data_IF_576633994526
#
_entry.id   IF_576633994526
#
_cell.length_a   1.000
_cell.length_b   1.000
_cell.length_c   1.000
_cell.angle_alpha   90.00
_cell.angle_beta   90.00
_cell.angle_gamma   90.00
#
_symmetry.space_group_name_H-M   'P 1'
#
loop_
_entity.id
_entity.type
_entity.pdbx_description
1 polymer ?
#
# COMPACT_ATOMS: atom_id res chain seq x y z
N UNK A 1 -34.35 0.23 -0.91
CA UNK A 1 -33.48 0.82 -1.28
C UNK A 1 -32.32 -0.70 -1.90
N UNK A 2 -31.98 -0.72 -3.33
CA UNK A 2 -31.00 -0.93 -3.44
C UNK A 2 -29.69 -1.03 -2.35
N UNK A 3 -28.86 -1.85 -1.84
CA UNK A 3 -27.52 -1.32 -1.17
C UNK A 3 -26.57 -1.14 -2.09
N UNK A 4 -26.08 0.06 -1.82
CA UNK A 4 -24.81 0.54 -3.24
C UNK A 4 -23.45 -0.28 -2.48
N UNK A 5 -22.48 0.17 -3.82
CA UNK A 5 -21.72 -1.45 -3.54
C UNK A 5 -20.30 -0.52 -3.10
N UNK A 6 -19.43 -0.76 -2.81
CA UNK A 6 -18.38 0.16 -1.85
C UNK A 6 -17.06 -0.38 -2.53
N UNK A 7 -16.12 0.57 -3.06
CA UNK A 7 -14.87 0.15 -4.12
C UNK A 7 -14.28 1.11 -3.16
N UNK A 8 -13.53 1.12 -1.81
CA UNK A 8 -12.36 1.38 -1.52
C UNK A 8 -10.46 1.30 -1.96
N UNK A 9 -10.16 2.45 -2.86
CA UNK A 9 -8.97 1.90 -3.24
C UNK A 9 -8.07 2.72 -2.43
N UNK A 10 -6.68 2.41 -2.36
CA UNK A 10 -5.73 3.08 -2.01
C UNK A 10 -4.59 2.78 -1.78
N UNK A 11 -3.58 3.70 -2.21
CA UNK A 11 -1.63 3.48 -1.97
C UNK A 11 -0.96 3.72 -0.90
N UNK A 12 0.07 3.17 -0.65
CA UNK A 12 0.40 2.87 0.23
C UNK A 12 1.59 4.35 0.06
N UNK A 13 2.21 5.11 0.96
CA UNK A 13 3.11 6.10 1.39
C UNK A 13 2.73 7.39 -0.12
N UNK A 14 1.64 7.51 -0.39
CA UNK A 14 1.84 9.09 -1.86
C UNK A 14 1.15 9.99 -0.93
N UNK A 15 2.35 10.72 -1.78
CA UNK A 15 2.25 12.28 -1.39
C UNK A 15 0.75 12.84 -2.20
N UNK A 16 0.36 14.11 -1.62
CA UNK A 16 -1.36 14.37 -1.91
C UNK A 16 -0.91 15.15 -3.32
N UNK A 17 0.55 15.58 -3.80
CA UNK A 17 0.99 16.02 -4.73
C UNK A 17 1.41 15.46 -5.94
N UNK A 18 0.38 13.84 -5.88
CA UNK A 18 0.82 13.23 -6.49
C UNK A 18 -0.13 12.65 -7.89
N UNK A 19 -0.81 13.74 -7.77
CA UNK A 19 -2.10 13.77 -8.63
C UNK A 19 -1.89 15.04 -9.65
N UNK A 20 -2.42 13.91 -10.84
CA UNK A 20 -2.39 15.02 -12.39
C UNK A 20 -3.14 16.27 -11.81
N UNK A 21 -4.42 16.33 -11.60
CA UNK A 21 -5.37 17.17 -10.78
C UNK A 21 -4.50 17.87 -10.14
N UNK A 22 -3.70 17.73 -9.18
CA UNK A 22 -2.98 18.79 -8.57
C UNK A 22 -1.61 19.45 -8.75
N UNK A 23 -0.78 18.59 -9.59
CA UNK A 23 0.69 18.92 -9.93
C UNK A 23 0.30 18.22 -11.83
N UNK A 24 0.62 19.03 -12.14
CA UNK A 24 0.95 18.96 -13.59
C UNK A 24 1.91 17.99 -14.20
N UNK A 25 3.09 17.65 -13.53
CA UNK A 25 4.20 16.86 -13.45
C UNK A 25 3.88 15.27 -13.89
N UNK A 26 2.81 15.16 -12.97
CA UNK A 26 2.23 14.03 -12.85
C UNK A 26 1.69 13.45 -13.86
N UNK A 27 1.45 12.36 -14.72
CA UNK A 27 0.24 11.91 -15.37
C UNK A 27 -0.28 10.75 -14.57
N UNK A 28 -1.93 10.94 -14.08
CA UNK A 28 -2.54 10.22 -13.46
C UNK A 28 -4.00 10.51 -14.22
N UNK A 29 -4.51 10.02 -15.34
CA UNK A 29 -5.65 10.03 -15.98
C UNK A 29 -7.08 9.41 -15.37
N UNK A 30 -6.44 8.59 -14.94
CA UNK A 30 -7.80 7.88 -14.65
C UNK A 30 -8.39 8.17 -13.23
N UNK A 31 -7.12 8.65 -12.27
CA UNK A 31 -7.29 9.42 -10.55
C UNK A 31 -7.71 11.01 -10.81
N UNK A 32 -7.72 11.49 -12.45
CA UNK A 32 -7.76 12.86 -12.54
C UNK A 32 -9.06 12.75 -12.98
N UNK A 33 -9.80 11.70 -13.68
CA UNK A 33 -11.22 11.16 -14.10
C UNK A 33 -12.28 11.61 -13.10
N UNK A 34 -11.48 10.22 -12.17
CA UNK A 34 -12.70 10.16 -10.63
C UNK A 34 -12.54 11.69 -9.73
N UNK A 35 -11.22 12.37 -9.54
CA UNK A 35 -11.57 13.94 -9.61
C UNK A 35 -12.45 14.67 -10.15
N UNK A 36 -12.50 14.77 -11.49
CA UNK A 36 -13.89 15.60 -12.50
C UNK A 36 -14.24 15.14 -12.23
N UNK A 37 -15.06 14.02 -12.30
CA UNK A 37 -16.51 13.16 -11.83
C UNK A 37 -16.69 13.36 -10.26
N UNK A 38 -16.36 13.56 -9.27
CA UNK A 38 -16.35 13.23 -7.80
C UNK A 38 -16.11 14.52 -7.41
N UNK A 39 -15.69 14.53 -5.76
CA UNK A 39 -15.52 15.32 -4.66
C UNK A 39 -14.04 15.03 -4.42
N UNK A 40 -13.13 15.94 -4.68
CA UNK A 40 -11.92 15.65 -3.96
C UNK A 40 -11.47 16.38 -2.45
N UNK A 41 -11.72 15.94 -1.36
CA UNK A 41 -10.88 16.74 0.02
C UNK A 41 -9.31 17.36 -0.33
N UNK A 42 -9.55 18.02 -0.40
CA UNK A 42 -8.37 18.82 -0.38
C UNK A 42 -7.30 18.82 1.02
N UNK A 43 -7.88 18.52 1.62
CA UNK A 43 -7.33 18.83 3.35
C UNK A 43 -7.72 17.26 4.31
N UNK A 44 -7.68 16.10 3.89
CA UNK A 44 -7.51 14.83 4.21
C UNK A 44 -6.70 14.63 4.75
N UNK A 45 -6.89 14.22 6.28
CA UNK A 45 -5.14 14.10 7.00
C UNK A 45 -5.74 12.50 7.78
N UNK A 46 -4.29 11.57 7.67
CA UNK A 46 -4.40 10.33 7.90
C UNK A 46 -4.37 10.28 9.31
N UNK A 47 -4.74 9.28 9.94
CA UNK A 47 -4.78 9.15 11.63
C UNK A 47 -3.13 8.89 12.38
N UNK A 48 -2.21 8.66 11.89
CA UNK A 48 -0.95 8.11 11.91
C UNK A 48 -0.19 8.02 10.51
N UNK A 49 0.92 8.48 10.62
CA UNK A 49 1.74 8.67 9.41
C UNK A 49 2.60 7.17 9.09
N UNK A 50 1.64 6.38 9.71
CA UNK A 50 2.52 4.96 9.52
C UNK A 50 1.70 3.83 9.14
N UNK A 51 1.72 3.28 8.35
CA UNK A 51 1.29 2.13 7.44
C UNK A 51 0.05 1.47 8.73
N UNK A 52 0.69 0.56 8.93
CA UNK A 52 0.12 -0.19 10.03
C UNK A 52 -1.59 0.43 11.49
N UNK A 53 -1.20 1.64 11.91
CA UNK A 53 -1.52 2.12 12.47
C UNK A 53 -3.09 2.97 11.42
N UNK A 54 -2.45 3.44 10.40
CA UNK A 54 -3.10 4.13 9.72
C UNK A 54 -4.55 3.50 9.03
N UNK A 55 -4.18 1.86 8.41
CA UNK A 55 -4.75 1.51 8.01
C UNK A 55 -5.78 0.98 8.60
N UNK A 56 -5.42 0.74 9.99
CA UNK A 56 -6.06 0.30 11.53
C UNK A 56 -7.19 1.04 11.36
N UNK A 57 -6.75 2.43 11.33
CA UNK A 57 -7.96 3.80 11.63
C UNK A 57 -8.42 3.52 10.42
N UNK A 58 -7.91 3.22 9.05
CA UNK A 58 -9.22 2.98 7.93
C UNK A 58 -10.10 1.92 7.99
N UNK A 59 -9.46 1.15 8.58
CA UNK A 59 -10.91 -0.01 8.56
C UNK A 59 -11.67 -0.24 10.09
N UNK A 60 -10.93 0.21 10.64
CA UNK A 60 -11.89 0.40 12.18
C UNK A 60 -13.02 1.53 12.30
N UNK A 61 -12.62 2.78 11.49
CA UNK A 61 -12.62 3.95 12.26
C UNK A 61 -12.47 5.05 13.13
N UNK A 62 -11.35 4.53 14.09
CA UNK A 62 -10.73 4.85 15.21
C UNK A 62 -9.28 5.25 15.51
N UNK A 63 -9.07 6.07 15.87
CA UNK A 63 -8.00 6.29 16.10
C UNK A 63 -6.99 5.47 16.77
N UNK A 64 -5.55 5.41 16.75
CA UNK A 64 -4.74 4.10 17.32
C UNK A 64 -4.44 3.97 18.85
N UNK A 65 -4.93 5.08 19.73
CA UNK A 65 -5.04 5.06 20.94
C UNK A 65 -6.45 4.50 21.65
N UNK A 66 -7.50 4.06 20.46
CA UNK A 66 -8.36 3.67 21.23
C UNK A 66 -8.65 2.08 20.04
N UNK A 67 -8.08 1.36 18.96
CA UNK A 67 -7.89 0.41 18.10
C UNK A 67 -6.86 -0.63 18.40
N UNK A 68 -5.82 -0.07 18.99
CA UNK A 68 -4.52 -0.51 19.94
C UNK A 68 -3.35 -1.28 18.57
N UNK A 69 -3.73 -0.75 17.76
CA UNK A 69 -2.50 -0.81 16.63
C UNK A 69 -2.11 0.91 16.58
N UNK A 70 -0.87 0.61 17.60
CA UNK A 70 -0.20 2.15 17.37
C UNK A 70 1.05 2.49 16.93
N UNK A 71 1.80 0.93 16.17
CA UNK A 71 2.92 0.97 15.87
C UNK A 71 3.17 0.13 14.48
N UNK A 72 4.19 -0.37 13.95
CA UNK A 72 3.91 -1.21 13.09
C UNK A 72 4.66 -2.74 13.77
N UNK A 73 5.15 -2.64 14.72
CA UNK A 73 5.07 -3.57 15.92
C UNK A 73 3.91 -4.21 16.53
N UNK A 74 2.77 -3.89 16.75
CA UNK A 74 1.43 -3.77 16.84
C UNK A 74 0.36 -4.86 15.81
N UNK A 75 -0.02 -5.30 16.72
CA UNK A 75 -1.10 -5.54 15.88
C UNK A 75 -2.90 -5.07 16.30
N UNK A 76 -3.67 -5.23 14.84
CA UNK A 76 -5.25 -4.88 15.51
C UNK A 76 -5.51 -6.52 15.87
N UNK A 77 -5.98 -6.35 16.53
CA UNK A 77 -6.79 -7.07 17.64
C UNK A 77 -8.07 -7.67 16.77
N UNK A 78 -8.54 -8.94 16.39
CA UNK A 78 -9.54 -10.11 15.52
C UNK A 78 -10.90 -9.25 16.34
N UNK A 79 -10.83 -8.90 17.29
CA UNK A 79 -11.80 -9.00 18.53
C UNK A 79 -12.47 -7.28 18.41
N UNK A 80 -11.56 -6.29 17.40
CA UNK A 80 -12.39 -4.57 17.35
C UNK A 80 -13.09 -4.18 16.08
N UNK A 81 -14.36 -4.29 16.23
CA UNK A 81 -15.04 -3.93 15.23
C UNK A 81 -14.58 -3.21 14.30
N UNK A 82 -15.18 -3.88 12.76
CA UNK A 82 -14.40 -3.32 11.56
C UNK A 82 -15.39 -2.87 10.97
N UNK A 83 -14.74 -2.00 9.84
CA UNK A 83 -16.18 -1.69 8.50
C UNK A 83 -16.56 -2.93 7.54
N UNK A 84 -15.33 -3.82 7.55
CA UNK A 84 -15.70 -4.99 6.96
C UNK A 84 -16.67 -5.78 7.35
N UNK A 85 -16.51 -5.97 9.13
CA UNK A 85 -17.04 -7.22 9.61
C UNK A 85 -18.42 -6.47 9.48
N UNK A 86 -19.28 -5.47 9.85
CA UNK A 86 -19.83 -4.68 9.71
C UNK A 86 -20.49 -4.89 8.77
N UNK A 87 -20.35 -4.75 7.55
CA UNK A 87 -21.01 -4.43 5.92
C UNK A 87 -21.00 -6.34 5.68
N UNK A 88 -20.49 -7.02 5.98
CA UNK A 88 -20.11 -8.38 5.65
C UNK A 88 -21.76 -9.23 6.73
N UNK A 89 -21.91 -8.52 7.80
CA UNK A 89 -22.72 -9.02 8.40
C UNK A 89 -24.38 -8.22 8.59
N UNK A 90 -24.41 -7.11 7.21
CA UNK A 90 -25.58 -6.55 6.44
C UNK A 90 -25.44 -6.67 5.20
N UNK A 91 -24.86 -7.90 5.07
CA UNK A 91 -25.20 -9.16 3.91
C UNK A 91 -24.48 -8.13 2.43
N UNK A 92 -23.37 -7.73 2.71
CA UNK A 92 -22.02 -7.39 1.70
C UNK A 92 -21.35 -8.33 1.81
N UNK A 93 -20.57 -9.29 0.17
CA UNK A 93 -19.79 -9.80 0.30
C UNK A 93 -18.70 -8.91 0.29
N UNK A 94 -17.47 -8.84 1.03
CA UNK A 94 -16.43 -8.50 1.67
C UNK A 94 -15.34 -8.91 1.54
N UNK A 95 -14.61 -8.53 0.55
CA UNK A 95 -12.76 -8.60 0.29
C UNK A 95 -11.84 -7.44 -0.04
N UNK A 96 -10.77 -8.17 0.48
CA UNK A 96 -9.31 -7.24 1.13
C UNK A 96 -8.34 -7.69 -0.37
N UNK A 97 -8.02 -7.15 -1.61
CA UNK A 97 -7.09 -7.63 -2.65
C UNK A 97 -5.70 -6.37 -2.71
N UNK A 98 -4.60 -6.74 -2.00
CA UNK A 98 -3.27 -6.45 -1.78
C UNK A 98 -3.01 -6.04 -0.53
N UNK A 99 -2.63 -5.15 -0.69
CA UNK A 99 -1.14 -4.69 1.20
C UNK A 99 -2.68 -4.63 2.13
N UNK A 100 -2.46 -5.47 3.45
CA UNK A 100 -3.33 -5.89 4.71
C UNK A 100 -2.57 -4.83 5.72
N UNK A 101 -1.42 -5.61 6.06
CA UNK A 101 -0.73 -4.67 7.28
C UNK A 101 -1.12 -4.21 8.75
N UNK A 102 -2.32 -5.28 8.82
CA UNK A 102 -3.00 -5.45 10.42
C UNK A 102 -2.19 -6.03 11.12
N UNK A 103 -1.40 -6.60 11.25
CA UNK A 103 -0.35 -7.53 12.01
C UNK A 103 1.53 -7.50 11.44
N UNK A 104 1.90 -7.65 12.71
CA UNK A 104 2.78 -6.99 12.69
C UNK A 104 4.31 -8.45 11.37
N UNK A 105 5.38 -7.71 11.08
CA UNK A 105 6.20 -8.76 10.30
C UNK A 105 6.88 -9.67 11.68
N UNK A 106 6.92 -9.83 12.65
CA UNK A 106 7.04 -10.46 14.08
C UNK A 106 6.34 -10.86 14.90
N UNK A 107 6.17 -11.87 14.80
CA UNK A 107 5.42 -12.47 15.99
C UNK A 107 6.34 -12.20 17.39
N UNK A 108 5.40 -12.11 18.26
CA UNK A 108 5.91 -12.01 19.71
C UNK A 108 5.16 -12.57 20.63
N UNK A 109 4.94 -12.81 22.00
CA UNK A 109 4.05 -13.09 23.06
C UNK A 109 2.41 -12.82 22.92
N UNK A 110 2.66 -11.59 22.95
CA UNK A 110 1.34 -10.49 23.04
C UNK A 110 0.73 -10.39 21.33
N UNK A 111 1.40 -10.00 20.32
CA UNK A 111 1.21 -9.87 18.97
C UNK A 111 1.69 -11.38 18.11
N UNK A 112 0.48 -12.59 18.12
CA UNK A 112 0.70 -13.59 17.29
C UNK A 112 0.24 -12.77 15.45
N UNK A 113 1.29 -13.01 14.73
CA UNK A 113 0.79 -12.85 13.26
C UNK A 113 0.98 -13.92 12.42
N UNK A 114 -0.10 -13.89 11.07
CA UNK A 114 -0.07 -14.64 10.13
C UNK A 114 1.12 -13.69 8.92
N UNK A 115 1.34 -12.36 9.05
CA UNK A 115 2.13 -11.73 8.49
C UNK A 115 3.46 -11.77 8.55
N UNK A 116 4.09 -12.46 8.97
CA UNK A 116 5.22 -13.08 9.54
C UNK A 116 5.82 -14.08 8.10
N UNK A 117 7.28 -13.78 8.03
CA UNK A 117 8.13 -14.88 6.64
C UNK A 117 7.46 -16.23 7.07
N UNK A 118 7.48 -16.52 8.10
CA UNK A 118 7.27 -18.66 8.34
C UNK A 118 5.80 -18.76 7.09
N UNK A 119 4.40 -17.47 7.53
CA UNK A 119 3.24 -17.46 6.52
C UNK A 119 3.77 -17.20 5.50
N UNK A 120 4.51 -16.26 5.06
CA UNK A 120 4.22 -15.56 3.74
C UNK A 120 4.98 -16.30 2.60
N UNK A 121 6.05 -17.44 3.41
CA UNK A 121 6.26 -18.19 1.97
C UNK A 121 5.65 -19.50 2.42
N UNK A 122 4.79 -20.00 3.13
CA UNK A 122 3.53 -20.82 2.87
C UNK A 122 2.84 -20.92 1.69
N UNK A 123 2.63 -20.71 0.50
CA UNK A 123 1.90 -20.57 -0.36
C UNK A 123 0.70 -21.79 -0.41
N UNK A 124 0.92 -23.01 0.09
CA UNK A 124 0.11 -23.73 0.30
C UNK A 124 -0.83 -23.50 1.26
N UNK A 125 -0.71 -22.97 2.47
CA UNK A 125 -1.47 -22.43 3.75
C UNK A 125 -2.32 -21.17 2.46
N UNK A 126 -1.84 -20.23 1.65
CA UNK A 126 -2.10 -18.94 1.41
C UNK A 126 -3.36 -19.55 -0.15
N UNK A 127 -3.00 -20.25 -0.15
CA UNK A 127 -3.93 -20.73 -1.71
C UNK A 127 -5.17 -21.63 -0.85
N UNK A 128 -5.09 -22.32 0.48
CA UNK A 128 -6.03 -23.00 1.71
C UNK A 128 -7.01 -21.97 2.27
N UNK A 129 -6.83 -20.85 2.57
CA UNK A 129 -6.66 -19.69 3.45
C UNK A 129 -8.15 -19.99 3.68
N UNK A 130 -9.24 -20.21 4.77
CA UNK A 130 -10.62 -20.53 4.80
C UNK A 130 -10.99 -19.40 6.17
N UNK A 131 -9.60 -18.84 6.84
CA UNK A 131 -10.12 -18.24 8.08
C UNK A 131 -10.89 -16.77 8.05
N UNK A 132 -11.06 -16.24 9.19
CA UNK A 132 -11.84 -15.04 9.28
C UNK A 132 -10.62 -14.02 9.53
N UNK A 133 -10.69 -13.00 8.05
CA UNK A 133 -9.71 -12.14 8.49
C UNK A 133 -9.97 -10.42 8.69
N UNK A 134 -10.50 -10.24 9.51
CA UNK A 134 -11.28 -8.83 9.52
C UNK A 134 -12.34 -8.59 9.42
N UNK A 135 -13.42 -9.49 9.31
CA UNK A 135 -14.48 -9.69 8.40
C UNK A 135 -14.71 -9.32 7.05
N UNK A 136 -13.40 -9.72 6.78
CA UNK A 136 -13.28 -10.00 5.01
C UNK A 136 -13.94 -11.50 4.77
N UNK A 137 -14.48 -11.81 3.67
CA UNK A 137 -15.16 -13.12 3.31
C UNK A 137 -13.98 -13.67 1.86
N UNK A 138 -13.01 -12.35 1.22
CA UNK A 138 -12.54 -13.08 0.34
C UNK A 138 -10.95 -12.16 0.75
N UNK A 139 -9.87 -12.61 0.41
CA UNK A 139 -8.41 -11.96 0.95
C UNK A 139 -7.64 -12.79 -0.06
N UNK A 140 -7.08 -11.52 -0.98
CA UNK A 140 -6.08 -12.07 -1.88
C UNK A 140 -4.81 -10.89 -1.42
N UNK A 141 -3.86 -11.55 -0.85
CA UNK A 141 -2.82 -10.55 0.27
C UNK A 141 -1.47 -10.57 -0.72
N UNK A 142 -0.86 -9.46 -0.60
CA UNK A 142 0.63 -9.04 -0.87
C UNK A 142 0.99 -8.47 0.17
N UNK A 143 2.57 -8.85 0.93
CA UNK A 143 2.80 -8.18 2.03
C UNK A 143 3.68 -6.80 1.15
N UNK A 144 4.72 -7.27 0.29
CA UNK A 144 5.93 -6.92 0.12
C UNK A 144 5.76 -5.03 -0.84
N UNK A 145 6.51 -4.67 -0.35
CA UNK A 145 7.01 -3.23 -1.59
C UNK A 145 7.63 -3.65 -2.62
N UNK A 146 7.57 -3.65 -3.58
CA UNK A 146 8.21 -3.95 -4.89
C UNK A 146 9.20 -4.95 -5.19
N UNK A 147 10.53 -4.86 -4.59
CA UNK A 147 11.99 -5.88 -5.35
C UNK A 147 12.01 -6.47 -3.87
N UNK A 148 11.31 -6.17 -2.80
CA UNK A 148 11.70 -6.81 -1.31
C UNK A 148 11.67 -8.57 -1.27
N UNK A 149 12.80 -8.41 -0.14
CA UNK A 149 12.54 -10.25 -0.01
C UNK A 149 11.43 -10.63 0.97
N UNK A 150 10.43 -10.25 1.08
CA UNK A 150 9.20 -10.12 2.19
C UNK A 150 8.08 -10.49 1.29
N UNK A 151 8.19 -10.90 -0.21
CA UNK A 151 7.68 -11.52 -1.20
C UNK A 151 6.67 -12.29 -0.13
N UNK A 152 5.75 -12.39 -0.99
CA UNK A 152 4.79 -13.77 -0.29
C UNK A 152 3.30 -13.99 -0.15
N UNK A 153 2.92 -14.78 -0.05
CA UNK A 153 1.11 -14.67 0.70
C UNK A 153 0.32 -15.07 -1.07
N UNK A 154 -0.99 -14.54 -0.68
CA UNK A 154 -1.55 -15.01 -2.20
C UNK A 154 -0.61 -14.24 -3.77
N UNK A 155 -0.24 -13.30 -3.31
CA UNK A 155 0.53 -12.94 -4.77
C UNK A 155 1.56 -14.07 -4.95
N UNK A 156 2.33 -14.62 -4.19
CA UNK A 156 3.55 -15.36 -4.76
C UNK A 156 2.88 -17.20 -5.52
N UNK A 157 1.77 -17.59 -4.71
CA UNK A 157 0.72 -18.38 -5.41
C UNK A 157 0.66 -18.10 -6.86
N UNK A 158 -0.31 -17.37 -6.68
CA UNK A 158 0.01 -16.31 -7.73
C UNK A 158 0.80 -16.44 -8.85
N UNK A 159 1.70 -16.00 -8.41
CA UNK A 159 3.01 -15.84 -9.56
C UNK A 159 3.48 -17.45 -9.99
N UNK A 160 3.48 -18.39 -9.32
CA UNK A 160 3.71 -20.34 -9.32
C UNK A 160 2.33 -20.34 -10.65
N UNK A 161 1.32 -20.40 -10.12
CA UNK A 161 0.32 -20.78 -10.95
C UNK A 161 0.28 -20.23 -12.26
N UNK A 162 0.86 -18.76 -12.81
CA UNK A 162 0.49 -17.83 -13.76
C UNK A 162 1.89 -18.37 -14.65
N UNK A 163 2.50 -19.38 -14.37
CA UNK A 163 4.63 -19.97 -14.71
C UNK A 163 4.92 -19.24 -14.52
N UNK A 164 5.20 -18.03 -13.47
CA UNK A 164 6.23 -17.68 -13.34
C UNK A 164 6.87 -18.63 -12.70
N UNK A 165 7.80 -19.56 -12.55
CA UNK A 165 8.18 -20.55 -11.42
C UNK A 165 9.34 -20.22 -11.03
N UNK A 166 10.74 -19.44 -11.94
CA UNK A 166 12.08 -18.35 -11.23
C UNK A 166 11.87 -17.12 -10.33
N UNK A 167 10.32 -16.98 -10.68
CA UNK A 167 9.71 -15.47 -9.16
C UNK A 167 10.77 -14.76 -8.75
N UNK A 168 11.82 -15.62 -7.57
CA UNK A 168 12.44 -15.49 -7.02
C UNK A 168 13.61 -14.50 -7.47
N UNK A 169 13.84 -14.54 -8.82
CA UNK A 169 14.86 -13.91 -9.09
C UNK A 169 14.83 -12.28 -9.42
N UNK A 170 13.37 -11.99 -9.12
CA UNK A 170 12.91 -10.99 -9.50
C UNK A 170 13.08 -9.98 -7.99
N UNK A 171 12.92 -10.75 -7.06
CA UNK A 171 13.10 -10.15 -5.81
C UNK A 171 14.03 -10.38 -4.56
N UNK A 172 15.25 -11.52 -4.89
CA UNK A 172 16.12 -11.97 -4.28
C UNK A 172 17.53 -11.28 -4.48
N UNK A 173 18.19 -10.15 -3.98
CA UNK A 173 19.35 -9.93 -4.20
C UNK A 173 20.43 -10.37 -3.26
N UNK A 174 21.54 -10.01 -3.43
CA UNK A 174 22.81 -10.36 -2.71
C UNK A 174 22.85 -9.99 -1.39
N UNK A 175 22.72 -10.75 -0.57
CA UNK A 175 23.29 -10.17 1.16
C UNK A 175 23.75 -9.41 1.05
N UNK A 176 22.85 -8.39 1.80
CA UNK A 176 23.52 -6.59 2.84
C UNK A 176 23.53 -5.84 2.50
N UNK A 177 22.66 -5.62 1.45
CA UNK A 177 22.09 -4.05 0.95
C UNK A 177 20.74 -3.79 1.30
N UNK A 178 20.80 -2.73 2.19
CA UNK A 178 19.28 -2.06 2.38
C UNK A 178 18.48 -1.92 1.03
N UNK A 179 17.21 -2.47 1.29
CA UNK A 179 16.54 -2.81 -0.12
C UNK A 179 15.97 -1.51 -0.17
N UNK A 180 15.16 -0.88 0.88
CA UNK A 180 14.39 0.49 0.71
C UNK A 180 15.09 1.57 0.11
N UNK A 181 16.27 1.51 0.17
CA UNK A 181 17.43 2.65 -0.94
C UNK A 181 17.32 2.03 -2.19
N UNK A 182 16.87 1.07 -2.80
CA UNK A 182 17.41 0.93 -4.16
C UNK A 182 16.21 1.75 -4.72
N UNK A 183 16.48 1.98 -6.07
CA UNK A 183 16.26 2.59 -6.75
C UNK A 183 16.45 2.53 -8.58
N UNK A 184 15.25 2.49 -9.06
CA UNK A 184 15.45 2.62 -10.55
C UNK A 184 14.70 1.37 -11.29
N UNK A 185 15.35 0.88 -12.60
CA UNK A 185 13.97 -0.11 -13.88
C UNK A 185 14.48 -1.26 -12.63
N UNK A 186 12.94 -1.92 -12.70
CA UNK A 186 12.76 -3.12 -12.14
C UNK A 186 12.93 -3.92 -12.98
N UNK A 187 13.36 -5.08 -13.59
CA UNK A 187 13.01 -6.00 -14.59
C UNK A 187 12.23 -7.25 -14.51
N UNK A 188 11.54 -6.71 -13.68
CA UNK A 188 10.18 -7.99 -13.89
C UNK A 188 9.16 -7.35 -15.14
N UNK A 189 8.53 -8.78 -15.62
CA UNK A 189 8.05 -8.85 -16.87
C UNK A 189 6.70 -7.77 -16.31
N UNK A 190 5.47 -7.08 -16.80
CA UNK A 190 4.49 -6.15 -16.24
C UNK A 190 3.16 -6.79 -16.21
N UNK A 191 3.04 -7.91 -16.91
CA UNK A 191 2.51 -9.35 -16.29
C UNK A 191 2.55 -10.01 -15.37
N UNK A 192 3.76 -10.14 -14.49
CA UNK A 192 3.60 -10.67 -12.80
C UNK A 192 4.39 -9.32 -12.70
N UNK A 193 3.86 -7.90 -12.45
CA UNK A 193 3.45 -7.09 -11.20
C UNK A 193 2.53 -7.41 -10.34
N UNK A 194 2.48 -6.80 -9.20
CA UNK A 194 1.80 -6.61 -7.97
C UNK A 194 0.46 -6.01 -8.48
N UNK A 195 0.71 -5.09 -9.11
CA UNK A 195 -0.40 -4.16 -9.41
C UNK A 195 -1.37 -4.69 -10.60
N UNK A 196 -0.67 -5.88 -11.87
CA UNK A 196 -1.17 -6.80 -12.58
C UNK A 196 -2.26 -7.82 -11.53
N UNK A 197 -1.11 -8.54 -10.32
CA UNK A 197 -2.31 -9.55 -9.69
C UNK A 197 -3.25 -8.69 -9.13
N UNK A 198 -3.26 -7.31 -8.50
CA UNK A 198 -4.21 -6.72 -8.00
C UNK A 198 -5.58 -6.26 -8.83
N UNK A 199 -5.26 -6.30 -9.93
CA UNK A 199 -6.17 -5.81 -11.27
C UNK A 199 -6.95 -6.83 -11.07
N UNK A 200 -6.30 -8.35 -11.66
CA UNK A 200 -6.67 -9.40 -11.96
C UNK A 200 -7.68 -10.09 -10.82
N UNK A 201 -7.37 -10.13 -9.95
CA UNK A 201 -8.17 -10.60 -8.90
C UNK A 201 -9.34 -9.74 -8.31
N UNK A 202 -9.33 -8.45 -8.13
CA UNK A 202 -10.06 -7.49 -7.87
C UNK A 202 -11.16 -7.63 -9.38
N UNK A 203 -10.76 -7.53 -10.48
CA UNK A 203 -11.69 -8.28 -11.68
C UNK A 203 -12.52 -9.52 -11.15
N UNK A 204 -11.86 -10.55 -10.80
CA UNK A 204 -12.09 -11.58 -11.03
C UNK A 204 -13.68 -11.44 -10.08
N UNK A 205 -13.43 -10.75 -8.61
CA UNK A 205 -14.47 -10.43 -7.45
C UNK A 205 -15.27 -9.62 -8.08
N UNK A 206 -15.36 -8.90 -9.01
CA UNK A 206 -15.97 -7.93 -9.61
C UNK A 206 -16.68 -8.76 -10.67
N UNK A 207 -16.58 -9.62 -11.02
CA UNK A 207 -17.41 -10.56 -12.11
C UNK A 207 -18.12 -11.18 -11.23
N UNK A 208 -17.73 -11.96 -10.33
CA UNK A 208 -18.40 -12.76 -9.01
C UNK A 208 -19.52 -12.15 -8.37
N UNK A 209 -19.32 -11.24 -8.00
CA UNK A 209 -20.27 -9.97 -7.62
C UNK A 209 -21.72 -9.70 -8.33
N UNK A 210 -20.91 -9.80 -9.40
CA UNK A 210 -22.53 -9.74 -10.77
C UNK A 210 -22.93 -10.83 -10.93
N UNK A 211 -22.71 -12.05 -10.62
CA UNK A 211 -22.72 -13.27 -11.01
C UNK A 211 -23.46 -13.88 -9.59
N UNK A 212 -23.75 -13.32 -8.45
CA UNK A 212 -24.36 -13.87 -7.11
C UNK A 212 -25.28 -12.44 -7.27
N UNK A 213 -25.09 -11.57 -7.89
CA UNK A 213 -26.33 -10.23 -7.43
C UNK A 213 -26.27 -10.08 -5.88
N UNK A 214 -25.09 -9.97 -5.49
CA UNK A 214 -24.85 -9.56 -3.94
C UNK A 214 -24.37 -7.88 -4.05
N UNK A 215 -23.84 -6.96 -3.42
CA UNK A 215 -23.88 -5.84 -2.79
C UNK A 215 -21.90 -6.09 -2.63
N UNK A 216 -20.95 -5.49 -2.87
CA UNK A 216 -19.98 -5.81 -2.30
C UNK A 216 -19.51 -4.77 -1.47
N UNK A 217 -18.46 -5.02 -0.64
CA UNK A 217 -17.51 -3.72 -0.62
C UNK A 217 -15.84 -4.68 -0.93
N UNK A 218 -15.50 -3.95 -1.73
CA UNK A 218 -13.51 -4.23 -2.44
C UNK A 218 -13.08 -3.49 -1.42
N UNK A 219 -12.01 -3.62 -0.68
CA UNK A 219 -10.85 -3.06 -0.47
C UNK A 219 -9.70 -3.42 -1.60
N UNK A 220 -9.23 -2.51 -1.79
CA UNK A 220 -7.94 -2.67 -3.36
C UNK A 220 -7.15 -1.66 -3.13
N UNK A 221 -5.54 -2.44 -2.44
CA UNK A 221 -4.99 -1.89 -1.65
C UNK A 221 -3.33 -1.90 -2.50
N UNK A 222 -3.04 -1.03 -2.95
CA UNK A 222 -1.80 -1.01 -3.84
C UNK A 222 -0.38 -0.75 -2.88
N UNK A 223 0.51 -1.58 -2.77
CA UNK A 223 1.70 -0.83 -2.00
C UNK A 223 2.49 -0.02 -3.00
N UNK A 224 2.12 0.30 -3.93
CA UNK A 224 2.94 1.63 -4.37
C UNK A 224 2.53 2.87 -4.01
N UNK A 225 2.90 4.18 -3.89
CA UNK A 225 4.42 4.31 -4.36
C UNK A 225 5.53 4.26 -3.35
N UNK A 226 4.97 3.05 -2.22
CA UNK A 226 6.28 3.04 -0.83
C UNK A 226 7.46 2.43 -1.76
N UNK A 227 8.33 3.27 -1.13
CA UNK A 227 10.31 2.48 -1.42
C UNK A 227 10.21 1.24 -1.24
N UNK A 228 11.03 0.14 -1.74
CA UNK A 228 11.82 1.21 -2.32
C UNK A 228 11.32 1.45 -3.75
N UNK A 229 12.07 2.42 -4.44
CA UNK A 229 11.68 2.88 -5.80
C UNK A 229 12.11 2.41 -6.90
N UNK A 230 11.49 0.73 -7.20
CA UNK A 230 11.73 0.14 -8.34
C UNK A 230 10.61 0.21 -9.26
N UNK A 231 10.87 0.70 -10.90
CA UNK A 231 9.13 0.14 -11.43
C UNK A 231 9.75 -0.52 -12.81
N UNK A 232 8.87 -1.27 -13.70
CA UNK A 232 9.60 -1.63 -14.38
C UNK A 232 9.51 -0.79 -15.43
N UNK A 233 10.14 -1.15 -16.71
CA UNK A 233 10.05 -0.12 -17.78
C UNK A 233 8.63 -0.16 -18.64
N UNK A 234 8.02 1.18 -19.67
CA UNK A 234 8.68 2.07 -19.37
C UNK A 234 8.68 3.59 -18.16
N UNK A 235 7.77 2.97 -17.04
CA UNK A 235 7.66 4.13 -15.83
C UNK A 235 8.89 4.48 -15.30
N UNK A 236 9.95 3.33 -15.40
CA UNK A 236 10.88 3.92 -14.26
C UNK A 236 11.74 4.91 -15.31
N UNK A 237 11.13 5.48 -16.56
CA UNK A 237 12.06 6.38 -17.40
C UNK A 237 11.00 7.43 -18.06
N UNK A 238 9.50 7.61 -17.15
CA UNK A 238 8.70 8.53 -17.84
C UNK A 238 9.23 9.95 -17.17
N UNK A 239 10.12 9.76 -16.03
CA UNK A 239 10.07 11.33 -15.82
C UNK A 239 11.05 11.64 -15.81
N UNK A 240 11.90 12.72 -16.31
CA UNK A 240 13.55 13.43 -16.09
C UNK A 240 13.73 14.08 -14.71
N UNK A 241 14.53 13.33 -13.44
CA UNK A 241 14.54 13.82 -12.42
C UNK A 241 14.94 15.01 -12.56
N UNK A 242 15.33 16.09 -13.50
CA UNK A 242 15.97 17.22 -13.11
C UNK A 242 14.78 18.31 -13.46
N UNK A 243 13.69 18.21 -13.88
CA UNK A 243 12.34 18.09 -13.73
C UNK A 243 12.33 18.40 -12.48
N UNK A 244 12.28 17.42 -11.41
CA UNK A 244 11.58 17.18 -10.06
C UNK A 244 12.20 18.27 -8.92
N UNK A 245 10.89 19.18 -8.40
CA UNK A 245 11.07 20.27 -7.63
C UNK A 245 11.24 19.40 -5.92
N UNK A 246 11.73 19.72 -5.45
CA UNK A 246 11.94 19.27 -3.96
C UNK A 246 11.13 20.15 -3.00
N UNK A 247 10.39 19.94 -2.03
CA UNK A 247 10.94 20.73 -1.39
C UNK A 247 11.26 21.60 -0.61
N UNK A 248 11.30 22.55 0.48
CA UNK A 248 12.11 23.68 0.73
C UNK A 248 12.12 22.93 2.13
N UNK A 249 14.00 22.48 2.33
CA UNK A 249 14.62 22.22 3.15
C UNK A 249 14.97 23.29 4.07
N UNK A 250 14.85 23.46 5.69
CA UNK A 250 15.32 24.15 6.45
C UNK A 250 15.83 23.80 7.70
N UNK A 251 16.67 24.29 7.55
CA UNK A 251 17.91 23.55 9.38
C UNK A 251 17.27 23.39 10.33
N UNK A 252 16.59 24.75 10.47
CA UNK A 252 15.90 24.43 11.87
C UNK A 252 14.37 24.01 11.60
N UNK A 253 13.70 23.61 10.79
CA UNK A 253 12.47 22.66 10.83
C UNK A 253 12.33 21.92 12.26
N UNK A 254 13.57 21.29 12.55
CA UNK A 254 13.13 20.21 13.39
C UNK A 254 13.36 20.98 14.97
N UNK A 255 13.61 22.11 15.48
CA UNK A 255 14.00 22.91 16.34
C UNK A 255 12.95 22.62 17.52
N UNK A 256 12.13 22.21 16.85
CA UNK A 256 10.58 22.15 17.70
C UNK A 256 9.99 20.76 17.89
N UNK A 257 10.80 19.90 17.06
CA UNK A 257 10.24 18.70 17.20
C UNK A 257 11.04 17.89 17.94
N UNK A 258 10.52 16.51 18.13
CA UNK A 258 11.16 15.13 18.91
C UNK A 258 12.95 15.50 18.70
N UNK A 259 13.70 14.96 19.81
CA UNK A 259 15.08 15.31 19.86
C UNK A 259 15.11 13.96 18.60
N UNK A 260 15.04 12.61 18.20
CA UNK A 260 15.17 11.56 17.56
C UNK A 260 15.31 11.98 15.95
N UNK A 261 14.40 13.91 15.56
CA UNK A 261 14.24 14.13 14.51
C UNK A 261 15.94 15.02 14.06
N UNK A 262 16.40 15.49 14.85
CA UNK A 262 17.56 15.84 14.57
C UNK A 262 18.53 14.62 14.61
N UNK A 263 18.13 13.52 15.22
CA UNK A 263 19.19 12.89 15.52
C UNK A 263 19.75 12.16 14.39
N UNK A 264 18.62 11.68 13.50
CA UNK A 264 18.61 11.14 12.29
C UNK A 264 19.27 12.01 10.63
N UNK A 265 19.44 13.46 11.10
CA UNK A 265 20.29 14.07 10.30
C UNK A 265 21.42 13.96 10.58
N UNK A 266 21.96 13.34 11.88
CA UNK A 266 23.86 12.95 12.00
C UNK A 266 24.26 12.07 11.39
N UNK A 267 25.64 12.50 10.72
CA UNK A 267 26.19 11.44 10.04
C UNK A 267 26.53 9.89 10.41
N UNK A 268 26.37 9.63 11.78
CA UNK A 268 26.30 8.56 12.59
C UNK A 268 25.02 8.77 13.76
N UNK A 269 23.72 8.30 13.91
CA UNK A 269 22.80 9.01 14.67
C UNK A 269 22.90 7.67 15.41
N UNK A 270 22.64 8.15 17.01
CA UNK A 270 22.31 6.76 18.22
C UNK A 270 20.89 6.93 18.21
N UNK A 271 20.42 6.25 17.76
CA UNK A 271 19.21 5.63 17.79
C UNK A 271 18.46 4.90 18.61
N UNK A 272 19.28 3.81 19.43
CA UNK A 272 19.01 3.18 20.16
C UNK A 272 18.27 3.68 21.78
N UNK A 273 18.29 4.48 22.02
CA UNK A 273 17.45 5.39 22.95
C UNK A 273 16.22 5.35 22.77
N UNK A 274 15.76 6.10 21.39
CA UNK A 274 14.60 6.23 21.20
C UNK A 274 13.64 5.05 20.69
N UNK A 275 14.27 3.28 20.78
CA UNK A 275 13.81 2.58 20.43
C UNK A 275 12.76 1.92 21.98
N UNK A 276 11.35 1.21 21.28
CA UNK A 276 10.57 1.48 22.74
C UNK A 276 11.10 -0.80 23.04
N UNK A 277 10.99 -0.89 24.55
CA UNK A 277 11.60 -1.89 24.44
C UNK A 277 10.55 -2.95 23.71
N UNK A 278 11.13 -4.17 23.17
CA UNK A 278 9.76 -5.27 23.01
C UNK A 278 9.44 -5.34 21.26
N UNK A 279 9.33 -3.45 20.99
CA UNK A 279 9.15 -3.77 19.20
C UNK A 279 10.21 -3.05 18.60
N UNK A 280 10.15 -3.83 17.38
CA UNK A 280 11.07 -2.74 16.18
C UNK A 280 10.15 -1.95 15.86
N UNK A 281 10.85 -0.61 16.02
CA UNK A 281 10.55 0.45 15.18
C UNK A 281 11.37 0.89 14.23
N UNK A 282 10.20 0.92 13.10
CA UNK A 282 11.00 1.22 12.03
C UNK A 282 10.65 2.59 11.27
N UNK A 283 11.75 3.34 11.03
CA UNK A 283 11.60 4.72 10.26
C UNK A 283 12.62 5.58 11.09
N UNK A 284 13.34 4.89 12.34
CA UNK A 284 14.37 5.94 12.41
C UNK A 284 16.07 5.15 11.74
N UNK A 285 15.84 5.96 10.91
CA UNK A 285 17.02 5.90 9.91
C UNK A 285 17.79 7.17 9.81
N UNK A 286 19.16 6.99 9.43
CA UNK A 286 19.75 8.20 8.65
C UNK A 286 19.25 9.24 7.35
N UNK A 287 18.76 9.86 7.92
CA UNK A 287 18.33 10.90 6.73
C UNK A 287 19.54 11.91 5.88
N UNK A 288 19.84 11.48 5.00
CA UNK A 288 21.13 12.17 4.25
C UNK A 288 20.50 13.37 3.28
N UNK A 289 20.39 14.14 3.24
CA UNK A 289 20.15 15.45 1.86
C UNK A 289 20.91 15.29 1.12
N UNK A 290 20.64 14.63 0.05
CA UNK A 290 20.89 14.28 -1.34
C UNK A 290 20.25 14.56 -2.44
N UNK A 291 20.27 16.04 -2.66
CA UNK A 291 19.36 16.83 -3.79
C UNK A 291 19.13 16.15 -5.01
N UNK A 292 19.84 15.14 -5.99
CA UNK A 292 19.95 14.55 -6.98
C UNK A 292 19.31 12.91 -6.44
N UNK A 293 20.07 12.47 -5.58
CA UNK A 293 19.04 11.53 -5.10
C UNK A 293 17.72 11.46 -5.06
N UNK A 294 17.63 12.43 -4.47
CA UNK A 294 15.79 12.54 -3.88
C UNK A 294 15.13 12.84 -5.24
N UNK A 295 15.68 13.60 -6.37
CA UNK A 295 15.21 14.19 -7.42
C UNK A 295 15.00 12.68 -8.28
N UNK A 296 15.94 12.08 -8.17
CA UNK A 296 15.71 10.55 -9.02
C UNK A 296 14.86 9.82 -7.77
N UNK A 297 14.37 10.16 -6.89
CA UNK A 297 13.86 9.25 -5.74
C UNK A 297 12.36 9.36 -6.23
N UNK A 298 12.08 10.81 -6.51
CA UNK A 298 10.52 11.49 -6.85
C UNK A 298 10.07 10.76 -8.01
N UNK A 299 11.32 11.24 -9.16
CA UNK A 299 10.99 10.63 -10.46
C UNK A 299 10.37 9.39 -10.62
N UNK A 300 11.12 8.58 -9.86
CA UNK A 300 10.56 7.07 -9.90
C UNK A 300 9.49 6.71 -9.04
N UNK A 301 9.23 7.65 -7.97
CA UNK A 301 7.61 7.43 -7.06
C UNK A 301 6.74 8.13 -7.83
N UNK A 302 6.93 8.86 -8.81
CA UNK A 302 5.95 9.35 -10.11
C UNK A 302 5.13 8.56 -11.06
N UNK A 303 6.65 7.71 -11.38
CA UNK A 303 6.52 6.50 -12.42
C UNK A 303 6.22 5.65 -11.81
N UNK A 304 5.85 5.07 -10.76
CA UNK A 304 5.55 4.00 -9.67
C UNK A 304 3.89 4.46 -9.51
N UNK A 305 3.16 5.34 -9.38
CA UNK A 305 2.42 6.28 -9.12
C UNK A 305 1.02 6.28 -10.56
N UNK A 306 2.11 7.00 -11.78
CA UNK A 306 1.90 6.41 -12.90
C UNK A 306 1.11 5.05 -13.49
N UNK A 307 2.08 4.29 -13.04
CA UNK A 307 2.20 3.00 -13.05
C UNK A 307 0.81 1.96 -12.62
N UNK A 308 0.79 2.66 -11.48
CA UNK A 308 -0.58 2.18 -10.23
C UNK A 308 -2.14 2.78 -10.63
N UNK A 309 -1.99 4.26 -11.39
CA UNK A 309 -3.15 4.74 -12.30
C UNK A 309 -3.24 3.83 -13.11
N UNK A 310 -2.81 3.60 -14.68
CA UNK A 310 -2.86 2.80 -15.34
C UNK A 310 -3.65 0.97 -14.75
N UNK A 311 -3.80 0.19 -14.06
CA UNK A 311 -4.10 -0.39 -13.23
C UNK A 311 -5.44 -0.04 -12.63
N UNK A 312 -5.39 0.83 -12.40
CA UNK A 312 -6.57 1.96 -11.34
C UNK A 312 -7.59 1.41 -12.30
N UNK A 313 -7.51 2.18 -13.67
CA UNK A 313 -7.86 1.96 -14.77
C UNK A 313 -8.93 1.22 -15.56
N UNK A 314 -7.63 0.30 -15.10
CA UNK A 314 -8.42 -1.72 -15.81
C UNK A 314 -9.40 -2.13 -14.96
N UNK A 315 -9.05 -1.72 -13.51
CA UNK A 315 -10.27 -1.96 -12.75
C UNK A 315 -11.89 -0.80 -12.52
N UNK A 316 -11.56 0.12 -13.19
CA UNK A 316 -12.83 1.38 -13.37
C UNK A 316 -13.21 0.56 -14.73
N UNK A 317 -12.63 0.51 -15.40
CA UNK A 317 -13.10 -0.36 -16.82
C UNK A 317 -14.12 -1.63 -16.96
N UNK A 318 -13.37 -2.00 -15.78
CA UNK A 318 -14.25 -3.53 -15.43
C UNK A 318 -15.55 -3.18 -14.72
N UNK A 319 -15.35 -2.23 -14.00
CA UNK A 319 -16.35 -1.85 -12.90
C UNK A 319 -17.69 -1.30 -14.40
N UNK A 320 -17.12 -0.20 -15.50
CA UNK A 320 -18.14 -0.19 -16.39
C UNK A 320 -18.74 -1.00 -17.39
N UNK A 321 -17.74 -1.88 -17.64
CA UNK A 321 -18.09 -3.40 -18.31
C UNK A 321 -19.02 -4.04 -17.78
N UNK A 322 -19.11 -4.20 -16.39
CA UNK A 322 -20.17 -4.93 -15.57
C UNK A 322 -21.36 -4.23 -15.09
N UNK A 323 -21.66 -3.04 -15.56
CA UNK A 323 -22.54 -1.62 -15.49
C UNK A 323 -22.92 -1.68 -13.60
N UNK A 324 -21.96 -1.49 -12.81
CA UNK A 324 -22.18 -1.20 -11.15
C UNK A 324 -21.61 0.25 -11.47
N UNK A 325 -21.02 0.92 -12.62
CA UNK A 325 -20.28 2.67 -12.23
C UNK A 325 -21.88 3.15 -11.46
N UNK A 326 -22.91 3.17 -11.82
CA UNK A 326 -23.87 4.00 -11.31
C UNK A 326 -24.16 3.28 -9.80
N UNK A 327 -24.10 2.00 -9.44
CA UNK A 327 -24.61 1.77 -7.97
C UNK A 327 -23.44 1.70 -7.55
N UNK A 328 -22.16 2.09 -7.63
CA UNK A 328 -20.60 1.89 -6.89
C UNK A 328 -20.72 3.19 -6.15
N UNK A 329 -20.11 3.25 -4.59
CA UNK A 329 -19.51 4.43 -4.26
C UNK A 329 -17.98 4.45 -4.52
N UNK A 330 -17.22 4.95 -5.39
CA UNK A 330 -15.73 4.41 -5.71
C UNK A 330 -14.99 5.41 -4.51
N UNK A 331 -14.13 5.20 -3.58
CA UNK A 331 -13.61 5.87 -2.76
C UNK A 331 -11.85 5.75 -3.06
N UNK A 332 -11.15 6.94 -3.55
CA UNK A 332 -9.63 6.58 -3.70
C UNK A 332 -9.09 7.19 -2.50
N UNK A 333 -8.08 7.10 -1.81
CA UNK A 333 -7.41 7.62 -0.72
C UNK A 333 -5.68 6.97 -0.78
N UNK A 334 -4.87 7.74 0.07
CA UNK A 334 -3.51 6.97 0.71
C UNK A 334 -3.55 6.45 2.20
N UNK A 335 -3.02 5.23 2.44
CA UNK A 335 -2.77 5.43 4.21
C UNK A 335 -2.18 6.53 4.82
N UNK A 336 -1.33 6.94 4.24
CA UNK A 336 -0.36 8.27 4.72
C UNK A 336 0.39 8.58 3.55
N UNK A 337 1.31 9.93 3.97
CA UNK A 337 1.93 10.69 2.79
C UNK A 337 3.33 9.83 2.79
N UNK A 338 4.16 10.87 2.45
CA UNK A 338 5.37 11.05 2.04
C UNK A 338 6.10 12.46 2.75
N UNK A 339 7.50 12.55 3.10
CA UNK A 339 8.35 13.70 3.38
C UNK A 339 9.51 13.84 2.43
N UNK A 340 8.91 13.38 1.15
CA UNK A 340 10.15 14.00 0.46
C UNK A 340 11.28 15.16 0.20
#
# INVERSE_FOLDING_TARGET
MKKPNVLLITTDQQHYSMLGAVNSLINTPNLDKLVSEGTMFNRAYCANPTCSPSRASILTGMYPSRHGCYSLGTKLFESVPTLSGYLRDNGYETALVGKAHFQPTKSNEEFLSIETPEYMYNTDYWRNFKGDFYGFDNIELLRNHTAEHWVGQNYVAWLEDSGCKDWKKYFFRPRGKMFYKDMGTWNIPEKYHYNAFIAQKTNELLAKSKEEDKPFFIWVSFPDPHGPHLVPKPWSKMYDPNDMELPEFSYNEHDKNPPYFKEVLKKHPHLDEYRESGYAIHGFERHEYDEKRLKKQLALAYGMVSFTDKYIGIILDKLKELDFEKDTLIIFTTDHGDLF
#
